data_IF_387530102288
#
_entry.id   IF_387530102288
#
_cell.length_a   1.000
_cell.length_b   1.000
_cell.length_c   1.000
_cell.angle_alpha   90.00
_cell.angle_beta   90.00
_cell.angle_gamma   90.00
#
_symmetry.space_group_name_H-M   'P 1'
#
loop_
_entity.id
_entity.type
_entity.pdbx_description
1 polymer ?
#
# COMPACT_ATOMS: atom_id res chain seq x y z
N UNK A 1 -9.04 -29.87 16.54
CA UNK A 1 -7.99 -29.07 16.97
C UNK A 1 -7.43 -29.26 16.16
N UNK A 2 -6.77 -27.40 15.57
CA UNK A 2 -6.23 -27.51 14.57
C UNK A 2 -4.87 -27.61 15.17
N UNK A 3 -3.68 -28.45 14.53
CA UNK A 3 -2.52 -28.38 14.50
C UNK A 3 -1.67 -26.91 14.12
N UNK A 4 -1.27 -26.53 15.75
CA UNK A 4 -0.02 -25.71 15.08
C UNK A 4 0.82 -26.11 14.21
N UNK A 5 0.66 -24.98 13.14
CA UNK A 5 2.07 -25.75 12.34
C UNK A 5 2.86 -24.87 13.20
N UNK A 6 4.46 -25.72 13.25
CA UNK A 6 5.11 -25.07 13.83
C UNK A 6 5.86 -24.46 12.78
N UNK A 7 6.22 -22.91 12.73
CA UNK A 7 7.00 -22.11 12.24
C UNK A 7 8.17 -22.47 12.18
N UNK A 8 8.79 -23.29 11.56
CA UNK A 8 10.57 -23.11 11.27
C UNK A 8 11.37 -22.23 11.51
N UNK A 9 12.17 -21.85 13.00
CA UNK A 9 12.92 -21.25 12.92
C UNK A 9 13.84 -20.99 12.14
N UNK A 10 13.98 -22.24 11.89
CA UNK A 10 15.24 -21.78 10.49
C UNK A 10 15.11 -21.12 9.10
N UNK A 11 13.83 -20.62 9.28
CA UNK A 11 13.40 -20.73 7.38
C UNK A 11 14.13 -19.35 7.58
N UNK A 12 15.17 -19.17 6.43
CA UNK A 12 15.90 -18.34 6.21
C UNK A 12 14.77 -17.34 5.08
N UNK A 13 13.62 -16.05 5.68
CA UNK A 13 13.18 -15.34 4.74
C UNK A 13 14.32 -14.72 3.72
N UNK A 14 13.88 -14.52 2.28
CA UNK A 14 14.72 -13.82 1.47
C UNK A 14 14.47 -12.20 1.73
N UNK A 15 16.32 -11.57 2.29
CA UNK A 15 16.27 -10.22 2.12
C UNK A 15 15.49 -9.42 0.99
N UNK A 16 14.67 -8.55 1.49
CA UNK A 16 13.54 -7.52 0.80
C UNK A 16 14.45 -6.55 0.00
N UNK A 17 14.50 -5.98 -1.17
CA UNK A 17 15.29 -5.18 -2.00
C UNK A 17 14.83 -3.61 -1.20
N UNK A 18 15.45 -3.28 -0.55
CA UNK A 18 15.50 -2.28 0.13
C UNK A 18 15.59 -0.73 -0.39
N UNK A 19 16.54 -1.28 -1.38
CA UNK A 19 17.35 0.07 -2.34
C UNK A 19 15.87 0.66 -3.12
N UNK A 20 15.00 -0.39 -3.85
CA UNK A 20 14.25 -0.68 -5.01
C UNK A 20 12.74 0.17 -3.63
N UNK A 21 12.85 -0.75 -2.55
CA UNK A 21 11.55 0.05 -1.60
C UNK A 21 11.67 1.86 -1.49
N UNK A 22 12.93 2.21 -1.34
CA UNK A 22 13.38 3.47 -1.35
C UNK A 22 12.98 4.34 -2.21
N UNK A 23 13.19 3.85 -3.69
CA UNK A 23 13.04 4.49 -4.87
C UNK A 23 11.65 4.71 -5.14
N UNK A 24 11.02 3.93 -5.03
CA UNK A 24 9.31 3.61 -5.33
C UNK A 24 8.70 4.82 -4.04
N UNK A 25 9.17 4.73 -2.66
CA UNK A 25 8.87 5.79 -1.53
C UNK A 25 9.41 6.94 -2.31
N UNK A 26 10.26 7.82 -2.84
CA UNK A 26 10.76 8.48 -3.41
C UNK A 26 10.30 9.26 -4.80
N UNK A 27 9.54 8.11 -5.85
CA UNK A 27 8.83 8.39 -6.25
C UNK A 27 7.48 8.95 -6.61
N UNK A 28 6.85 7.93 -5.56
CA UNK A 28 5.79 7.96 -4.83
C UNK A 28 5.49 9.58 -4.33
N UNK A 29 6.30 9.95 -3.35
CA UNK A 29 6.28 11.20 -2.73
C UNK A 29 6.14 12.28 -3.87
N UNK A 30 6.88 11.69 -5.19
CA UNK A 30 7.31 12.92 -5.41
C UNK A 30 5.51 13.30 -7.03
N UNK A 31 4.57 11.83 -6.67
CA UNK A 31 3.35 11.91 -7.38
C UNK A 31 2.50 13.08 -7.13
N UNK A 32 1.93 13.89 -7.51
CA UNK A 32 0.93 14.73 -6.49
C UNK A 32 -0.55 13.92 -6.67
N UNK A 33 -1.42 14.24 -5.71
CA UNK A 33 -2.24 12.93 -5.56
C UNK A 33 -2.87 13.41 -4.13
N UNK A 34 -3.49 14.17 -3.52
CA UNK A 34 -3.42 14.75 -2.40
C UNK A 34 -5.58 14.20 -2.36
N UNK A 35 -5.82 14.39 -1.37
CA UNK A 35 -7.33 13.52 -0.83
C UNK A 35 -7.90 13.55 -1.97
N UNK A 36 -8.96 12.94 -2.84
CA UNK A 36 -9.94 12.76 -4.34
C UNK A 36 -8.96 12.93 -5.42
N UNK A 37 -7.65 13.35 -5.42
CA UNK A 37 -7.10 13.64 -6.65
C UNK A 37 -5.80 12.39 -6.91
N UNK A 38 -6.20 11.16 -6.45
CA UNK A 38 -5.38 10.07 -5.99
C UNK A 38 -5.08 9.40 -7.76
N UNK A 39 -5.78 9.91 -8.93
CA UNK A 39 -5.29 8.86 -10.22
C UNK A 39 -4.17 8.79 -10.84
N UNK A 40 -3.20 9.68 -10.54
CA UNK A 40 -1.84 9.82 -10.74
C UNK A 40 -0.80 8.29 -10.29
N UNK A 41 -1.55 8.41 -8.66
CA UNK A 41 -0.28 7.73 -8.24
C UNK A 41 -1.78 6.10 -8.48
N UNK A 42 -2.49 5.54 -8.78
CA UNK A 42 -3.52 4.29 -8.99
C UNK A 42 -2.52 4.51 -10.40
N UNK A 43 -2.25 5.19 -10.87
CA UNK A 43 -1.58 5.07 -12.79
C UNK A 43 -0.22 4.34 -12.51
N UNK A 44 0.38 5.03 -11.76
CA UNK A 44 1.96 4.47 -11.53
C UNK A 44 1.79 3.33 -10.47
N UNK A 45 1.17 3.07 -9.46
CA UNK A 45 1.23 1.39 -9.17
C UNK A 45 0.63 0.60 -10.01
N UNK A 46 -0.36 0.84 -10.84
CA UNK A 46 -0.88 -0.08 -11.95
C UNK A 46 -0.01 -0.73 -12.93
N UNK A 47 1.03 0.59 -13.63
CA UNK A 47 2.07 0.37 -14.30
C UNK A 47 3.25 -0.37 -14.04
N UNK A 48 3.68 -0.34 -12.76
CA UNK A 48 4.19 -0.97 -12.07
C UNK A 48 4.41 -2.09 -12.12
N UNK A 49 3.11 -2.48 -11.36
CA UNK A 49 2.34 -3.52 -11.62
C UNK A 49 2.35 -4.31 -12.78
N UNK A 50 1.84 -4.02 -14.07
CA UNK A 50 1.78 -4.50 -15.11
C UNK A 50 3.13 -4.94 -15.10
N UNK A 51 4.11 -4.14 -15.67
CA UNK A 51 5.56 -4.41 -16.21
C UNK A 51 6.18 -5.62 -14.72
N UNK A 52 5.83 -5.69 -14.29
CA UNK A 52 6.05 -6.72 -13.31
C UNK A 52 5.49 -8.47 -13.32
N UNK A 53 4.67 -8.23 -14.71
CA UNK A 53 4.12 -9.25 -14.79
C UNK A 53 2.30 -9.28 -13.81
N UNK A 54 2.04 -8.59 -13.20
CA UNK A 54 0.58 -9.12 -12.56
C UNK A 54 -0.25 -9.10 -13.70
N UNK A 55 -1.32 -9.95 -13.64
CA UNK A 55 -2.37 -10.23 -14.66
C UNK A 55 -3.18 -9.19 -14.27
N UNK A 56 -3.79 -8.66 -15.15
CA UNK A 56 -4.72 -7.43 -15.08
C UNK A 56 -5.96 -7.83 -14.65
N UNK A 57 -6.33 -9.07 -14.67
CA UNK A 57 -7.84 -9.44 -14.16
C UNK A 57 -7.48 -9.27 -12.36
N UNK A 58 -5.95 -9.14 -11.98
CA UNK A 58 -5.86 -9.32 -10.43
C UNK A 58 -5.77 -8.20 -10.02
N UNK A 59 -5.98 -7.18 -10.34
CA UNK A 59 -5.74 -5.67 -10.46
C UNK A 59 -6.84 -4.54 -10.70
N UNK A 60 -7.65 -4.31 -9.66
CA UNK A 60 -8.78 -3.21 -9.49
C UNK A 60 -9.42 -2.43 -9.33
N UNK A 61 -9.66 -1.49 -9.70
CA UNK A 61 -10.41 -0.26 -8.79
C UNK A 61 -11.85 -0.30 -8.49
N UNK A 62 -12.27 0.22 -7.32
CA UNK A 62 -13.48 0.35 -7.07
C UNK A 62 -13.90 1.23 -7.42
N UNK A 63 -15.56 1.42 -6.91
CA UNK A 63 -16.62 2.76 -7.02
C UNK A 63 -16.32 3.75 -5.62
N UNK A 64 -15.50 3.30 -5.15
CA UNK A 64 -15.75 3.81 -3.54
C UNK A 64 -16.19 5.83 -3.90
N UNK A 65 -15.02 6.29 -4.40
CA UNK A 65 -15.47 7.88 -5.05
C UNK A 65 -16.43 8.10 -5.34
N UNK A 66 -17.83 7.14 -5.72
CA UNK A 66 -18.83 7.68 -6.19
C UNK A 66 -19.92 7.84 -5.07
N UNK A 67 -19.17 7.50 -4.00
CA UNK A 67 -20.23 7.41 -2.89
C UNK A 67 -19.65 8.57 -2.04
N UNK A 68 -18.48 8.48 -1.82
CA UNK A 68 -17.66 9.71 -0.87
C UNK A 68 -18.45 11.08 -1.61
N UNK A 69 -18.86 11.63 0.07
CA UNK A 69 -18.99 12.76 0.22
C UNK A 69 -17.97 14.04 -0.88
N UNK A 70 -18.41 14.70 -2.01
CA UNK A 70 -17.16 15.52 -2.67
C UNK A 70 -16.82 15.24 -3.52
N UNK A 71 -17.26 13.43 -3.63
CA UNK A 71 -16.53 12.64 -5.11
C UNK A 71 -15.21 12.69 -5.06
N UNK A 72 -14.21 12.18 -5.93
CA UNK A 72 -13.10 11.60 -6.49
C UNK A 72 -13.01 11.13 -7.60
N UNK A 73 -11.40 11.51 -8.20
CA UNK A 73 -10.84 10.89 -9.37
C UNK A 73 -10.53 9.37 -9.48
N UNK A 74 -10.72 8.91 -8.75
CA UNK A 74 -10.92 7.49 -8.90
C UNK A 74 -10.77 6.48 -7.65
N UNK A 75 -11.46 5.79 -7.62
CA UNK A 75 -11.42 4.48 -6.54
C UNK A 75 -10.64 4.16 -5.65
N UNK A 76 -10.81 3.06 -4.75
CA UNK A 76 -9.50 2.46 -4.07
C UNK A 76 -8.72 1.58 -5.10
N UNK A 77 -7.61 1.07 -4.72
CA UNK A 77 -7.44 0.30 -6.03
C UNK A 77 -7.19 -1.19 -5.05
N UNK A 78 -7.44 -1.82 -5.69
CA UNK A 78 -6.90 -3.28 -4.86
C UNK A 78 -6.69 -4.25 -5.64
N UNK A 79 -5.51 -5.41 -5.19
CA UNK A 79 -5.09 -6.50 -6.19
C UNK A 79 -5.36 -7.81 -4.90
N UNK A 80 -5.92 -8.74 -6.12
CA UNK A 80 -5.75 -9.89 -5.15
C UNK A 80 -4.88 -10.95 -5.96
N UNK A 81 -3.89 -12.07 -5.14
CA UNK A 81 -2.92 -12.86 -5.11
C UNK A 81 -3.99 -14.23 -4.62
N UNK A 82 -4.17 -15.45 -5.81
CA UNK A 82 -4.31 -16.34 -5.34
C UNK A 82 -3.16 -16.87 -4.38
N UNK A 83 -3.26 -17.94 -3.41
CA UNK A 83 -2.40 -17.88 -2.64
C UNK A 83 -0.96 -19.74 -3.66
N UNK A 84 -0.12 -19.47 -3.73
CA UNK A 84 0.53 -20.66 -3.85
C UNK A 84 0.46 -21.88 -2.97
N UNK A 85 0.13 -21.66 -1.72
CA UNK A 85 -0.24 -22.76 -0.79
C UNK A 85 -1.71 -21.93 -0.38
N UNK A 86 -2.49 -23.01 0.20
CA UNK A 86 -3.55 -23.30 1.13
C UNK A 86 -3.22 -22.59 1.87
N UNK A 87 -3.93 -21.46 2.85
CA UNK A 87 -3.91 -20.83 4.00
C UNK A 87 -5.13 -19.49 4.34
N UNK A 88 -5.59 -19.17 5.67
CA UNK A 88 -6.00 -17.71 5.50
C UNK A 88 -5.29 -16.85 4.98
N UNK A 89 -6.42 -16.02 4.30
CA UNK A 89 -5.96 -14.57 3.09
C UNK A 89 -5.55 -13.56 4.24
N UNK A 90 -3.98 -12.90 3.77
CA UNK A 90 -4.16 -11.81 4.42
C UNK A 90 -4.41 -10.30 3.78
N UNK A 91 -3.98 -9.19 4.21
CA UNK A 91 -4.70 -8.03 3.27
C UNK A 91 -3.72 -6.90 4.33
N UNK A 92 -2.90 -6.33 3.27
CA UNK A 92 -1.60 -5.98 3.38
C UNK A 92 -2.24 -4.00 2.48
N UNK A 93 -2.01 -3.18 3.26
CA UNK A 93 -2.62 -2.01 3.34
C UNK A 93 -2.52 -0.52 3.43
N UNK A 94 -2.46 0.38 2.86
CA UNK A 94 -1.38 1.41 3.10
C UNK A 94 -2.18 2.92 2.43
N UNK A 95 -2.79 4.05 2.41
CA UNK A 95 -3.27 5.13 1.97
C UNK A 95 -2.37 5.50 1.09
N UNK A 96 -3.32 6.31 -0.01
CA UNK A 96 -3.17 6.64 -1.25
C UNK A 96 -2.30 8.10 -1.55
N UNK A 97 -3.26 9.14 -0.49
CA UNK A 97 -3.70 10.39 -0.77
C UNK A 97 -2.42 10.94 0.26
N UNK A 98 -2.48 12.11 0.07
CA UNK A 98 -1.72 13.26 1.08
C UNK A 98 -2.05 14.22 1.52
N UNK A 99 -1.67 14.87 2.38
CA UNK A 99 -2.48 16.13 2.33
C UNK A 99 -2.10 17.61 1.63
N UNK A 100 -2.74 18.60 1.23
CA UNK A 100 -2.70 19.35 0.47
C UNK A 100 -0.85 19.64 0.28
N UNK A 101 -0.64 20.02 1.37
CA UNK A 101 1.27 20.94 1.71
C UNK A 101 1.93 20.29 1.04
N UNK A 102 1.66 18.77 0.70
CA UNK A 102 3.03 17.67 -0.13
C UNK A 102 2.94 17.80 -1.42
N UNK A 103 1.63 18.22 -2.32
CA UNK A 103 1.76 18.76 -3.50
C UNK A 103 2.53 19.61 -4.16
N UNK A 104 3.49 18.86 -5.03
CA UNK A 104 4.95 19.19 -5.69
C UNK A 104 6.33 18.63 -4.77
N UNK A 105 6.23 18.08 -3.76
CA UNK A 105 7.06 17.19 -3.32
C UNK A 105 8.18 17.44 -3.90
N UNK A 106 9.65 17.32 -3.64
CA UNK A 106 10.15 16.98 -4.35
C UNK A 106 11.40 15.98 -3.03
N UNK A 107 11.35 15.24 -3.12
CA UNK A 107 12.20 14.27 -2.56
C UNK A 107 13.50 14.24 -2.88
N UNK A 108 14.30 14.08 -1.86
CA UNK A 108 15.83 13.95 -1.93
C UNK A 108 16.46 13.24 -0.72
N UNK A 109 17.59 12.56 -0.94
CA UNK A 109 17.98 11.47 -0.31
C UNK A 109 19.20 12.32 0.84
N UNK A 110 19.28 12.54 1.41
CA UNK A 110 20.51 13.10 2.92
C UNK A 110 20.87 12.45 3.73
N UNK A 111 21.86 11.59 3.15
CA UNK A 111 22.77 10.55 4.44
C UNK A 111 21.14 9.54 4.12
N UNK A 112 21.33 8.66 5.45
CA UNK A 112 20.68 8.00 5.83
C UNK A 112 18.44 8.33 5.80
N UNK A 113 18.60 9.83 5.43
CA UNK A 113 17.00 10.19 5.37
C UNK A 113 16.61 10.75 3.98
N UNK A 114 15.19 10.78 4.25
CA UNK A 114 14.59 11.59 2.83
C UNK A 114 14.37 12.70 3.56
N UNK A 115 14.40 13.88 2.76
CA UNK A 115 13.85 15.42 2.88
C UNK A 115 13.02 15.72 1.37
N UNK A 116 12.43 17.26 1.90
CA UNK A 116 11.96 17.54 1.15
C UNK A 116 12.96 18.95 0.47
N UNK A 117 13.21 18.84 -0.59
CA UNK A 117 13.83 19.97 -1.19
C UNK A 117 13.72 21.23 -1.38
N UNK A 118 12.22 21.43 -1.11
CA UNK A 118 11.68 22.61 -1.31
C UNK A 118 10.72 22.56 -0.05
N UNK A 119 11.57 23.57 0.57
CA UNK A 119 10.88 23.88 1.99
C UNK A 119 9.30 24.45 2.11
N UNK A 120 9.23 24.59 1.02
CA UNK A 120 7.61 24.60 1.46
C UNK A 120 6.46 24.36 1.41
N UNK A 121 7.30 22.66 0.69
CA UNK A 121 6.15 21.77 0.54
C UNK A 121 6.46 20.13 1.87
N UNK A 122 5.44 20.23 2.19
CA UNK A 122 5.87 18.39 3.07
C UNK A 122 6.15 17.60 1.90
N UNK A 123 6.75 16.17 2.45
CA UNK A 123 7.62 15.05 2.53
C UNK A 123 6.25 14.43 1.26
N UNK A 124 5.36 14.08 2.15
CA UNK A 124 3.82 12.68 1.89
C UNK A 124 4.54 11.29 2.46
N UNK A 125 5.30 11.60 3.52
CA UNK A 125 5.52 9.87 3.85
C UNK A 125 4.48 9.39 4.25
N UNK A 126 4.08 9.86 5.24
CA UNK A 126 2.54 9.52 5.03
C UNK A 126 1.75 9.82 4.03
N UNK A 127 1.37 8.52 3.59
CA UNK A 127 1.63 7.20 3.67
C UNK A 127 2.51 6.68 2.48
N UNK A 128 2.77 7.69 1.90
CA UNK A 128 3.41 6.97 0.52
C UNK A 128 4.78 6.05 0.84
N UNK A 129 5.16 6.19 2.18
CA UNK A 129 6.34 5.20 2.63
C UNK A 129 5.88 3.96 2.75
N UNK A 130 4.36 4.04 3.21
CA UNK A 130 3.50 2.91 3.28
C UNK A 130 3.52 1.96 2.26
N UNK A 131 2.38 2.75 0.86
CA UNK A 131 2.53 2.31 -0.43
C UNK A 131 3.71 2.23 -0.95
N UNK A 132 4.90 2.42 -0.72
CA UNK A 132 6.04 1.53 -1.41
C UNK A 132 6.47 0.52 -0.31
N UNK A 133 6.27 0.27 0.88
CA UNK A 133 6.27 -1.23 1.60
C UNK A 133 5.51 -1.98 0.84
N UNK A 134 4.13 -1.87 1.13
CA UNK A 134 2.96 -2.61 0.28
C UNK A 134 3.67 -2.92 -1.37
N UNK A 135 3.15 -2.14 -1.98
CA UNK A 135 3.93 -2.41 -3.60
C UNK A 135 5.33 -3.10 -3.85
N UNK A 136 6.60 -2.93 -2.92
CA UNK A 136 7.73 -3.45 -3.32
C UNK A 136 7.28 -4.89 -2.73
N UNK A 137 6.87 -5.22 -1.63
CA UNK A 137 6.27 -6.71 -1.00
C UNK A 137 5.64 -7.36 -2.31
N UNK A 138 4.95 -6.42 -3.02
CA UNK A 138 3.78 -7.89 -3.92
C UNK A 138 5.15 -7.83 -5.03
N UNK A 139 5.83 -6.56 -5.65
CA UNK A 139 6.71 -7.23 -6.89
C UNK A 139 7.73 -8.01 -6.21
N UNK A 140 8.39 -7.79 -4.84
CA UNK A 140 9.16 -9.38 -4.46
C UNK A 140 8.55 -10.84 -4.25
N UNK A 141 7.18 -10.74 -4.21
CA UNK A 141 6.31 -11.86 -4.11
C UNK A 141 6.02 -12.55 -5.53
N UNK A 142 6.14 -11.34 -6.97
CA UNK A 142 5.42 -11.72 -8.16
C UNK A 142 7.29 -12.32 -8.74
N UNK A 143 8.56 -11.36 -9.16
CA UNK A 143 9.24 -11.70 -9.39
C UNK A 143 10.17 -12.53 -9.08
N UNK A 144 10.35 -12.79 -7.50
CA UNK A 144 10.40 -14.05 -7.22
C UNK A 144 10.05 -15.27 -6.72
N UNK A 145 8.39 -15.23 -7.70
CA UNK A 145 7.87 -16.28 -7.17
C UNK A 145 7.79 -16.88 -5.98
N UNK A 146 8.10 -16.08 -5.20
CA UNK A 146 7.90 -16.29 -3.20
C UNK A 146 6.48 -17.39 -2.96
N UNK A 147 6.75 -18.27 -2.50
CA UNK A 147 5.54 -18.93 -1.45
C UNK A 147 4.73 -17.98 -0.81
N UNK A 148 3.41 -18.10 -0.57
CA UNK A 148 2.44 -17.08 0.01
C UNK A 148 0.99 -17.67 0.49
N UNK A 149 0.71 -17.54 1.20
CA UNK A 149 -1.54 -17.88 1.10
C UNK A 149 -2.11 -16.47 0.16
N UNK A 150 -3.08 -16.93 0.06
CA UNK A 150 -4.02 -15.47 -0.42
C UNK A 150 -3.66 -14.56 -0.02
N UNK A 151 -3.73 -13.63 -0.42
CA UNK A 151 -3.00 -11.88 -0.26
C UNK A 151 -4.33 -11.43 -0.67
N UNK A 152 -4.31 -9.82 -0.47
CA UNK A 152 -5.44 -8.64 -0.82
C UNK A 152 -4.13 -7.52 -0.72
N UNK A 153 -3.80 -6.97 -1.28
CA UNK A 153 -3.68 -5.70 -1.37
C UNK A 153 -4.07 -5.01 -1.80
N UNK A 154 -4.26 -3.34 -0.98
CA UNK A 154 -5.49 -2.90 -0.17
C UNK A 154 -4.88 -1.30 -0.48
N UNK A 155 -5.11 -0.37 -1.20
CA UNK A 155 -4.40 1.09 -1.28
C UNK A 155 -5.74 2.08 -1.10
N UNK A 156 -6.16 2.43 -0.41
CA UNK A 156 -7.44 3.25 -0.13
C UNK A 156 -7.43 4.83 -0.34
N UNK A 157 -8.08 5.22 -1.18
CA UNK A 157 -8.30 7.08 -1.10
C UNK A 157 -9.12 7.50 -0.32
N UNK A 158 -8.44 9.21 0.01
CA UNK A 158 -9.10 9.91 1.22
C UNK A 158 -9.19 9.32 2.33
N UNK A 159 -8.10 8.98 2.88
CA UNK A 159 -7.75 8.41 4.27
C UNK A 159 -7.89 9.61 5.31
N UNK A 160 -7.36 10.72 4.98
CA UNK A 160 -6.64 11.99 5.40
C UNK A 160 -8.18 13.08 5.55
N UNK A 161 -9.10 13.02 5.35
CA UNK A 161 -9.82 13.23 5.18
C UNK A 161 -11.60 12.82 6.10
N UNK A 162 -11.06 11.31 6.81
CA UNK A 162 -11.85 10.74 7.27
C UNK A 162 -11.95 9.39 6.94
N UNK A 163 -11.31 8.95 6.43
CA UNK A 163 -11.20 6.99 6.12
C UNK A 163 -11.80 6.79 5.12
N UNK A 164 -12.46 8.15 4.12
CA UNK A 164 -13.62 7.48 3.13
C UNK A 164 -12.96 6.46 2.23
N UNK A 165 -12.05 6.16 1.84
CA UNK A 165 -11.72 5.27 0.52
C UNK A 165 -11.93 3.85 1.50
N UNK A 166 -11.64 3.59 2.54
CA UNK A 166 -12.02 2.21 3.53
C UNK A 166 -13.58 2.34 4.18
N UNK A 167 -13.94 3.48 4.30
CA UNK A 167 -15.44 3.52 4.74
C UNK A 167 -16.16 2.73 4.03
N UNK A 168 -16.13 2.78 2.67
CA UNK A 168 -17.10 2.81 1.30
C UNK A 168 -16.01 1.65 0.40
N UNK A 169 -15.50 0.88 1.18
CA UNK A 169 -15.14 0.15 0.22
C UNK A 169 -15.76 -0.84 0.40
N UNK A 170 -16.30 -2.21 -1.06
CA UNK A 170 -16.85 -2.93 -0.98
C UNK A 170 -16.56 -4.18 -0.34
N UNK A 171 -16.34 -4.84 0.59
CA UNK A 171 -15.48 -5.93 1.42
C UNK A 171 -15.59 -6.94 0.52
N UNK A 172 -16.34 -7.56 -0.55
CA UNK A 172 -16.48 -8.61 -0.92
C UNK A 172 -14.98 -8.86 -1.92
N UNK A 173 -14.57 -7.58 -2.33
CA UNK A 173 -12.94 -7.25 -3.41
C UNK A 173 -11.77 -7.62 -2.20
N UNK A 174 -11.98 -7.24 -0.94
CA UNK A 174 -10.96 -7.82 0.28
C UNK A 174 -11.18 -9.41 0.47
N UNK A 175 -11.96 -10.07 -0.07
CA UNK A 175 -11.61 -11.49 0.10
C UNK A 175 -11.85 -12.29 1.45
N UNK A 176 -12.55 -11.16 2.50
CA UNK A 176 -12.55 -11.76 3.96
C UNK A 176 -11.54 -12.31 4.61
N UNK A 177 -10.24 -11.23 5.03
CA UNK A 177 -9.02 -11.55 5.11
C UNK A 177 -9.18 -11.77 6.81
N UNK A 178 -8.47 -12.83 7.13
CA UNK A 178 -8.54 -12.88 9.04
C UNK A 178 -7.30 -11.85 9.65
N UNK A 179 -6.10 -11.50 8.76
CA UNK A 179 -5.59 -10.85 9.42
C UNK A 179 -5.03 -9.67 8.62
N UNK A 180 -4.99 -8.12 8.63
CA UNK A 180 -4.91 -7.12 8.11
C UNK A 180 -3.37 -6.42 8.61
N UNK A 181 -2.65 -6.11 7.76
CA UNK A 181 -1.74 -4.80 7.91
C UNK A 181 -2.03 -3.68 7.38
N UNK A 182 -1.43 -2.51 8.30
CA UNK A 182 -1.94 -1.33 7.65
C UNK A 182 -0.14 -0.52 8.14
N UNK A 183 0.22 -0.59 6.94
CA UNK A 183 1.66 0.28 7.46
C UNK A 183 1.55 2.12 7.09
N UNK A 184 0.69 2.62 8.16
CA UNK A 184 0.16 3.43 8.32
C UNK A 184 0.61 4.53 10.25
N UNK A 185 1.80 5.66 9.91
CA UNK A 185 2.11 6.09 11.04
C UNK A 185 2.84 5.20 11.89
N UNK A 186 3.11 6.07 13.45
CA UNK A 186 4.37 5.21 14.01
C UNK A 186 5.61 5.40 13.99
N UNK A 187 6.46 4.93 14.95
CA UNK A 187 7.88 4.53 14.89
C UNK A 187 7.82 3.01 14.47
N UNK A 188 8.58 3.04 13.42
CA UNK A 188 8.69 1.79 12.41
C UNK A 188 9.24 0.71 13.45
N UNK A 189 9.38 0.61 14.86
CA UNK A 189 9.67 -0.65 15.42
C UNK A 189 8.28 -0.69 16.63
N UNK A 190 7.28 0.19 16.25
CA UNK A 190 6.01 -0.30 17.06
C UNK A 190 4.63 -1.30 15.76
N UNK A 191 4.20 -1.92 16.63
CA UNK A 191 2.84 -2.19 15.99
C UNK A 191 1.86 -2.21 16.94
N UNK A 192 1.15 -1.41 16.19
CA UNK A 192 -0.56 -0.71 16.87
C UNK A 192 -1.29 -2.06 16.66
N UNK A 193 -1.82 -2.45 17.88
CA UNK A 193 -2.56 -3.76 17.62
C UNK A 193 -4.42 -3.50 18.25
N UNK A 194 -4.42 -1.93 18.42
CA UNK A 194 -5.80 -1.99 19.11
C UNK A 194 -5.45 -0.12 19.37
N UNK A 195 -6.59 0.35 18.77
CA UNK A 195 -7.18 1.92 19.20
C UNK A 195 -8.34 2.18 20.06
N UNK A 196 -8.41 2.58 21.05
CA UNK A 196 -9.24 2.88 21.63
C UNK A 196 -9.93 4.73 20.94
N UNK A 197 -11.53 4.43 20.15
CA UNK A 197 -12.14 5.48 19.63
C UNK A 197 -12.59 6.34 20.73
#
# INVERSE_FOLDING_TARGET
>A
MASRQQVDKNAQFPEPNLSRALDLAMELMAIPGRSGQEGKVVDFITSTLRTAGVPSLAIRTDAAHKQIPGGGEVGNLVVTLAGTHEGPRRLLMAHMDTVPICVGAKPRRKGNRVISDDPQTGLGGDDRAGCAVVLNTLLEIVERKLPHPPLTFFWPVQEEVGLFGARFAPLKLLGKPKLAFNWDGGAAEKITIGATG
#
